data_IF_661822235797
#
_entry.id   IF_661822235797
#
_cell.length_a   1.000
_cell.length_b   1.000
_cell.length_c   1.000
_cell.angle_alpha   90.00
_cell.angle_beta   90.00
_cell.angle_gamma   90.00
#
_symmetry.space_group_name_H-M   'P 1'
#
loop_
_entity.id
_entity.type
_entity.pdbx_description
1 polymer ?
#
# COMPACT_ATOMS: atom_id res chain seq x y z
N UNK A 1 6.35 6.80 38.62
CA UNK A 1 6.64 6.21 36.88
C UNK A 1 7.00 7.36 35.91
N UNK A 2 7.95 7.48 35.60
CA UNK A 2 8.51 8.67 33.95
C UNK A 2 7.59 8.03 33.08
N UNK A 3 6.95 9.39 32.47
CA UNK A 3 6.61 9.62 31.10
C UNK A 3 7.47 9.63 30.05
N UNK A 4 7.28 8.28 29.36
CA UNK A 4 7.80 8.13 27.81
C UNK A 4 6.72 8.62 26.77
N UNK A 5 7.63 9.78 26.19
CA UNK A 5 7.19 10.40 24.95
C UNK A 5 7.61 10.35 23.60
N UNK A 6 8.27 9.00 23.61
CA UNK A 6 8.74 8.51 22.52
C UNK A 6 7.79 8.03 21.14
N UNK A 7 7.18 8.60 20.18
CA UNK A 7 7.05 8.22 18.75
C UNK A 7 8.10 7.76 17.85
N UNK A 8 8.18 6.49 17.55
CA UNK A 8 8.84 5.91 16.56
C UNK A 8 7.71 6.49 14.91
N UNK A 9 8.39 6.62 14.29
CA UNK A 9 8.31 6.57 12.77
C UNK A 9 8.32 8.17 12.18
N UNK A 10 8.57 8.20 10.90
CA UNK A 10 9.08 9.50 9.92
C UNK A 10 7.53 9.40 9.00
N UNK A 11 6.79 11.02 9.15
CA UNK A 11 5.64 11.37 8.62
C UNK A 11 6.21 11.56 6.82
N UNK A 12 7.66 12.43 6.92
CA UNK A 12 8.19 12.51 5.48
C UNK A 12 7.81 11.21 4.67
N UNK A 13 8.44 9.83 5.04
CA UNK A 13 8.46 8.55 4.52
C UNK A 13 6.61 8.55 3.78
N UNK A 14 5.87 8.46 5.02
CA UNK A 14 4.49 8.07 4.34
C UNK A 14 3.96 9.27 3.75
N UNK A 15 4.14 10.91 3.67
CA UNK A 15 3.73 11.42 2.20
C UNK A 15 4.36 11.11 1.24
N UNK A 16 5.64 10.81 1.25
CA UNK A 16 6.12 9.86 -0.24
C UNK A 16 5.61 9.36 -0.48
N UNK A 17 5.18 7.92 0.25
CA UNK A 17 4.86 7.12 -0.72
C UNK A 17 3.22 6.98 -0.28
N UNK A 18 2.54 8.58 -0.02
CA UNK A 18 1.35 8.64 -0.72
C UNK A 18 1.17 9.64 -1.66
N UNK A 19 2.42 10.26 -2.33
CA UNK A 19 2.76 10.97 -3.36
C UNK A 19 2.77 10.20 -4.63
N UNK A 20 3.95 9.01 -4.25
CA UNK A 20 3.97 8.33 -5.66
C UNK A 20 2.99 7.56 -5.59
N UNK A 21 2.33 6.92 -5.11
CA UNK A 21 0.83 6.21 -5.56
C UNK A 21 0.12 7.39 -6.00
N UNK A 22 0.09 8.88 -5.84
CA UNK A 22 -1.20 9.54 -6.78
C UNK A 22 -0.37 10.52 -8.06
N UNK A 23 0.82 10.26 -7.99
CA UNK A 23 1.57 11.10 -9.52
C UNK A 23 2.12 10.21 -10.19
N UNK A 24 2.67 9.13 -9.47
CA UNK A 24 3.07 8.37 -10.41
C UNK A 24 2.07 6.83 -10.59
N UNK A 25 1.99 5.73 -9.59
CA UNK A 25 0.82 4.69 -9.95
C UNK A 25 -0.34 5.20 -10.28
N UNK A 26 -0.91 6.31 -10.15
CA UNK A 26 -2.30 6.54 -10.19
C UNK A 26 -2.51 7.18 -11.91
N UNK A 27 -1.07 8.16 -12.47
CA UNK A 27 -1.11 8.53 -13.69
C UNK A 27 -1.12 7.30 -14.64
N UNK A 28 -0.13 6.55 -14.18
CA UNK A 28 -0.16 4.68 -14.91
C UNK A 28 -0.91 4.17 -15.30
N UNK A 29 -1.83 4.26 -13.76
CA UNK A 29 -3.24 2.88 -14.10
C UNK A 29 -4.31 3.78 -15.55
N UNK A 30 -4.62 5.48 -14.67
CA UNK A 30 -5.53 6.34 -15.88
C UNK A 30 -4.70 6.73 -17.87
N UNK A 31 -3.82 6.46 -17.76
CA UNK A 31 -3.03 6.32 -19.02
C UNK A 31 -3.38 5.16 -19.97
N UNK A 32 -3.17 3.83 -18.90
CA UNK A 32 -3.63 2.55 -19.47
C UNK A 32 -4.98 2.13 -19.84
N UNK A 33 -6.37 3.12 -18.66
CA UNK A 33 -7.53 3.23 -19.09
C UNK A 33 -7.59 3.76 -20.25
N UNK A 34 -6.96 4.90 -20.64
CA UNK A 34 -7.41 5.70 -21.77
C UNK A 34 -6.87 4.75 -23.22
N UNK A 35 -5.54 3.90 -22.76
CA UNK A 35 -4.94 3.35 -24.14
C UNK A 35 -5.90 1.99 -24.27
N UNK A 36 -6.71 1.13 -23.10
CA UNK A 36 -7.73 0.53 -23.46
C UNK A 36 -8.46 0.58 -24.18
N UNK A 37 -9.44 1.84 -23.62
CA UNK A 37 -10.76 2.46 -24.42
C UNK A 37 -10.03 3.04 -26.17
N UNK A 38 -9.28 3.12 -26.62
CA UNK A 38 -8.78 3.72 -27.43
C UNK A 38 -8.42 1.99 -28.64
N UNK A 39 -8.31 1.73 -28.07
CA UNK A 39 -7.55 0.13 -28.90
C UNK A 39 -9.02 -0.50 -28.71
N UNK A 40 -9.95 -0.43 -27.95
CA UNK A 40 -11.56 -1.00 -27.86
C UNK A 40 -12.25 -0.34 -29.20
N UNK A 41 -12.27 1.21 -28.93
CA UNK A 41 -13.02 2.07 -30.02
C UNK A 41 -12.18 1.59 -31.67
N UNK A 42 -10.63 1.47 -31.76
CA UNK A 42 -10.06 1.24 -32.75
C UNK A 42 -10.50 -0.36 -33.31
N UNK A 43 -10.43 -1.24 -32.76
CA UNK A 43 -11.64 -2.50 -33.39
C UNK A 43 -12.79 -2.39 -33.10
N UNK A 44 -13.61 -2.01 -32.97
CA UNK A 44 -15.12 -1.27 -33.65
C UNK A 44 -14.77 -1.28 -34.69
N UNK A 45 -14.22 0.04 -35.27
CA UNK A 45 -14.01 -0.11 -36.32
C UNK A 45 -13.08 -0.17 -37.63
N UNK A 46 -12.21 -0.97 -36.85
CA UNK A 46 -11.36 -1.83 -37.99
C UNK A 46 -11.70 -2.71 -38.43
N UNK A 47 -12.48 -3.92 -37.45
CA UNK A 47 -12.54 -5.35 -37.52
C UNK A 47 -14.08 -5.12 -37.61
N UNK A 48 -14.52 -5.69 -38.57
CA UNK A 48 -16.24 -6.24 -38.80
C UNK A 48 -16.75 -7.06 -38.62
N UNK A 49 -18.07 -7.07 -37.55
CA UNK A 49 -18.07 -8.57 -37.71
C UNK A 49 -18.45 -8.44 -35.69
N UNK A 50 -18.48 -9.84 -35.34
CA UNK A 50 -19.01 -9.87 -34.06
C UNK A 50 -17.96 -10.17 -33.14
N UNK A 51 -16.32 -10.17 -34.24
CA UNK A 51 -14.99 -10.34 -32.91
C UNK A 51 -14.34 -8.92 -32.85
N UNK A 52 -15.10 -8.46 -33.67
CA UNK A 52 -14.25 -6.44 -33.16
C UNK A 52 -15.33 -6.00 -31.70
N UNK A 53 -16.99 -6.64 -31.99
CA UNK A 53 -17.10 -5.82 -30.98
C UNK A 53 -16.99 -6.55 -29.79
N UNK A 54 -16.87 -7.83 -29.65
CA UNK A 54 -16.00 -8.49 -28.15
C UNK A 54 -15.02 -8.09 -27.87
N UNK A 55 -14.21 -7.65 -28.93
CA UNK A 55 -13.13 -7.16 -28.34
C UNK A 55 -12.87 -6.02 -27.73
N UNK A 56 -13.85 -4.97 -28.13
CA UNK A 56 -14.16 -3.72 -28.12
C UNK A 56 -14.65 -3.67 -26.34
N UNK A 57 -15.80 -4.71 -26.29
CA UNK A 57 -16.36 -4.80 -24.61
C UNK A 57 -15.20 -5.01 -23.95
N UNK A 58 -14.65 -6.19 -24.07
CA UNK A 58 -13.69 -6.46 -22.87
C UNK A 58 -12.73 -5.61 -22.92
N UNK A 59 -12.09 -4.42 -23.70
CA UNK A 59 -11.28 -3.41 -23.27
C UNK A 59 -12.10 -2.54 -22.80
N UNK A 60 -13.42 -2.12 -22.70
CA UNK A 60 -14.07 -1.32 -22.30
C UNK A 60 -14.49 -1.83 -20.55
N UNK A 61 -14.55 -3.28 -20.68
CA UNK A 61 -14.69 -3.56 -19.15
C UNK A 61 -13.27 -3.33 -18.23
N UNK A 62 -12.04 -3.58 -18.82
CA UNK A 62 -11.09 -3.67 -18.63
C UNK A 62 -10.49 -2.42 -18.23
N UNK A 63 -10.97 -1.09 -19.03
CA UNK A 63 -10.57 0.42 -18.92
C UNK A 63 -11.75 0.59 -17.49
N UNK A 64 -13.07 0.23 -17.41
CA UNK A 64 -13.44 0.48 -15.98
C UNK A 64 -13.31 0.14 -14.66
N UNK A 65 -12.39 -1.25 -14.75
CA UNK A 65 -11.57 -2.17 -14.01
C UNK A 65 -10.40 -1.21 -13.58
N UNK A 66 -9.40 -0.64 -14.39
CA UNK A 66 -8.18 0.23 -14.05
C UNK A 66 -8.97 1.82 -13.54
N UNK A 67 -10.30 2.25 -14.03
CA UNK A 67 -11.07 3.04 -13.31
C UNK A 67 -10.90 3.01 -11.70
N UNK A 68 -11.41 1.68 -11.34
CA UNK A 68 -11.69 1.80 -9.85
C UNK A 68 -10.23 1.06 -9.29
N UNK A 69 -9.48 0.99 -9.93
CA UNK A 69 -8.10 0.49 -9.46
C UNK A 69 -7.27 2.02 -9.02
N UNK A 70 -7.23 3.41 -10.09
CA UNK A 70 -6.82 4.54 -9.86
C UNK A 70 -7.71 5.31 -8.25
N UNK A 71 -9.05 4.59 -8.06
CA UNK A 71 -10.24 4.99 -7.00
C UNK A 71 -9.60 4.50 -5.79
N UNK A 72 -9.18 3.20 -5.38
CA UNK A 72 -8.66 2.28 -4.73
C UNK A 72 -7.06 2.94 -4.30
N UNK A 73 -6.14 3.52 -5.41
CA UNK A 73 -4.87 4.06 -5.25
C UNK A 73 -4.75 4.92 -4.55
N UNK A 74 -6.59 6.36 -4.86
CA UNK A 74 -6.29 7.88 -4.56
C UNK A 74 -6.80 7.17 -2.77
N UNK A 75 -7.32 6.19 -2.67
CA UNK A 75 -8.39 6.06 -1.42
C UNK A 75 -6.93 6.00 -0.37
N UNK A 76 -6.51 4.81 -0.81
CA UNK A 76 -5.01 4.15 -0.47
C UNK A 76 -4.08 5.50 0.01
N UNK A 77 -3.61 6.37 -0.87
CA UNK A 77 -2.56 7.24 -0.51
C UNK A 77 -3.49 8.67 0.27
N UNK A 78 -4.64 8.71 0.14
CA UNK A 78 -5.61 9.63 1.49
C UNK A 78 -4.93 8.98 2.81
N UNK A 79 -5.11 7.98 2.80
CA UNK A 79 -5.23 7.16 4.08
C UNK A 79 -3.87 7.60 4.80
N UNK A 80 -2.83 7.24 3.70
CA UNK A 80 -1.44 7.52 4.58
C UNK A 80 -1.28 9.04 4.49
N UNK A 81 -1.25 9.81 3.75
CA UNK A 81 -1.36 11.69 4.49
C UNK A 81 -1.93 11.42 5.51
N UNK A 82 -3.21 11.30 5.83
CA UNK A 82 -4.00 11.43 6.85
C UNK A 82 -3.41 10.62 8.13
N UNK A 83 -2.61 9.38 8.12
CA UNK A 83 -2.07 9.22 8.64
C UNK A 83 -0.81 9.70 9.46
N UNK A 84 -0.05 10.51 8.22
CA UNK A 84 1.33 11.16 8.72
C UNK A 84 0.65 12.67 9.56
N UNK A 85 -0.08 13.55 9.07
CA UNK A 85 -0.43 14.40 9.63
C UNK A 85 -0.81 13.99 10.72
N UNK A 86 -1.70 12.96 11.47
CA UNK A 86 -1.84 12.21 12.81
C UNK A 86 -0.70 12.05 13.60
N UNK A 87 0.15 11.29 12.56
CA UNK A 87 1.39 11.04 13.31
C UNK A 87 2.52 12.58 13.79
N UNK A 88 2.96 13.57 12.96
CA UNK A 88 2.97 14.86 12.96
C UNK A 88 2.26 15.58 14.05
N UNK A 89 1.07 16.02 14.18
CA UNK A 89 0.34 15.74 15.29
C UNK A 89 0.61 15.93 16.70
N UNK A 90 0.48 13.97 16.69
CA UNK A 90 0.53 13.49 17.86
C UNK A 90 2.87 14.04 18.26
N UNK A 91 3.01 13.81 17.86
CA UNK A 91 5.33 14.35 17.75
C UNK A 91 4.66 15.51 18.18
N UNK A 92 4.20 16.49 17.58
CA UNK A 92 4.22 17.70 17.92
C UNK A 92 3.81 18.05 19.80
N UNK A 93 2.36 17.30 19.86
CA UNK A 93 2.19 17.26 21.15
C UNK A 93 3.15 16.77 21.98
N UNK A 94 3.81 15.81 22.14
CA UNK A 94 4.45 15.04 22.92
C UNK A 94 5.73 15.74 23.21
N UNK A 95 6.31 16.86 21.92
CA UNK A 95 7.37 18.06 22.33
C UNK A 95 6.99 18.93 22.85
N UNK A 96 5.64 18.88 22.87
CA UNK A 96 5.17 20.63 23.82
C UNK A 96 4.95 20.11 25.16
N UNK A 97 4.74 18.63 25.28
CA UNK A 97 4.74 17.88 26.59
C UNK A 97 5.89 18.42 27.33
N UNK A 98 7.20 17.98 26.65
CA UNK A 98 8.49 18.02 27.53
C UNK A 98 8.73 19.30 27.24
N UNK A 99 8.38 20.08 26.45
CA UNK A 99 8.86 21.75 26.95
C UNK A 99 7.93 22.04 27.53
N UNK A 100 6.63 21.92 28.21
CA UNK A 100 5.90 22.31 29.14
C UNK A 100 6.54 21.60 30.48
N UNK A 101 6.61 20.73 30.54
CA UNK A 101 7.35 20.27 31.57
C UNK A 101 8.73 20.69 32.13
N UNK A 102 9.53 21.04 31.17
CA UNK A 102 11.06 21.74 31.00
C UNK A 102 10.68 23.32 32.28
N UNK A 103 10.04 23.40 31.43
CA UNK A 103 9.63 24.72 31.60
C UNK A 103 8.94 25.22 33.45
N UNK A 104 8.15 23.82 33.78
CA UNK A 104 7.91 23.91 35.16
C UNK A 104 8.55 23.26 36.03
N UNK A 105 9.94 23.28 35.84
CA UNK A 105 11.04 22.27 36.61
C UNK A 105 11.35 21.29 36.51
N UNK A 106 10.54 20.22 35.99
CA UNK A 106 10.29 18.80 35.82
C UNK A 106 12.04 18.55 35.05
N UNK A 107 12.57 17.49 35.09
CA UNK A 107 13.58 16.44 34.77
C UNK A 107 13.39 16.03 33.34
N UNK A 108 13.81 16.67 32.25
CA UNK A 108 13.46 16.06 30.90
C UNK A 108 14.47 15.18 30.52
N UNK A 109 15.05 13.88 30.66
CA UNK A 109 15.68 12.96 30.27
C UNK A 109 15.86 12.43 28.47
N UNK A 110 15.87 13.14 27.47
CA UNK A 110 15.65 12.48 26.32
C UNK A 110 14.13 13.07 25.72
N UNK A 111 13.73 11.45 25.64
CA UNK A 111 12.42 11.42 25.48
C UNK A 111 11.20 10.92 27.03
N UNK A 112 12.45 11.26 27.64
CA UNK A 112 11.40 10.51 29.10
C UNK A 112 11.11 11.95 29.84
N UNK A 113 9.98 12.06 30.60
CA UNK A 113 10.20 12.79 31.71
C UNK A 113 9.45 12.13 33.02
N UNK A 114 10.73 12.42 33.74
CA UNK A 114 11.05 11.83 34.91
C UNK A 114 10.05 12.73 36.26
N UNK A 115 9.60 11.70 36.95
CA UNK A 115 8.48 12.07 38.21
C UNK A 115 9.01 13.39 38.67
N UNK A 116 8.04 13.97 39.77
CA UNK A 116 8.40 15.08 40.17
C UNK A 116 9.59 14.56 41.89
N UNK A 117 10.48 15.86 42.05
CA UNK A 117 11.33 15.74 42.59
C UNK A 117 12.37 16.77 43.61
N UNK A 118 11.24 17.36 44.10
CA UNK A 118 12.14 18.62 45.23
C UNK A 118 12.03 18.55 46.35
N UNK A 119 12.89 18.81 47.42
CA UNK A 119 12.52 18.94 48.39
C UNK A 119 11.68 19.70 49.21
N UNK A 120 11.60 21.29 48.50
CA UNK A 120 10.91 22.22 48.40
C UNK A 120 8.96 21.76 48.39
N UNK A 121 8.40 21.82 49.45
CA UNK A 121 6.66 21.17 49.49
C UNK A 121 6.11 22.46 48.27
N UNK A 122 6.40 23.66 48.06
CA UNK A 122 5.32 24.13 47.31
C UNK A 122 6.08 24.22 45.47
N UNK A 123 7.27 23.37 45.36
CA UNK A 123 8.07 23.38 44.26
C UNK A 123 7.11 22.55 43.55
N UNK A 124 7.09 21.14 44.41
CA UNK A 124 7.13 19.62 44.37
C UNK A 124 5.49 19.80 43.72
N UNK A 125 4.92 20.42 44.86
CA UNK A 125 3.18 20.61 43.83
C UNK A 125 3.27 21.24 42.71
N UNK A 126 3.63 22.21 42.49
CA UNK A 126 3.63 23.04 40.99
C UNK A 126 4.04 21.68 40.33
N UNK A 127 5.47 21.01 40.49
CA UNK A 127 6.20 19.59 39.70
C UNK A 127 4.73 18.90 39.38
N UNK A 128 4.02 18.18 40.34
CA UNK A 128 3.15 17.24 40.36
C UNK A 128 1.82 17.48 39.48
N UNK A 129 1.31 19.18 39.13
CA UNK A 129 0.43 19.97 38.21
C UNK A 129 1.11 19.41 36.87
N UNK A 130 2.37 19.91 36.45
CA UNK A 130 2.56 19.92 34.86
C UNK A 130 3.08 18.40 34.78
N UNK A 131 3.44 17.99 35.89
CA UNK A 131 3.27 15.78 35.33
C UNK A 131 2.35 15.46 35.17
N UNK A 132 1.03 15.76 36.02
CA UNK A 132 -0.33 15.50 35.33
C UNK A 132 -0.69 16.15 34.22
N UNK A 133 -0.97 17.54 33.81
CA UNK A 133 -0.58 17.85 31.93
C UNK A 133 0.05 17.13 31.36
N UNK A 134 1.28 17.13 31.69
CA UNK A 134 2.02 16.23 30.71
C UNK A 134 1.75 14.92 30.34
N UNK A 135 1.24 14.25 31.35
CA UNK A 135 0.20 12.64 31.20
C UNK A 135 -0.58 12.41 30.28
N UNK A 136 -1.58 13.88 30.78
CA UNK A 136 -2.84 13.98 29.84
C UNK A 136 -2.65 14.18 28.70
N UNK A 137 -1.56 15.47 28.07
CA UNK A 137 -1.11 14.97 26.80
C UNK A 137 -0.63 14.00 26.01
N UNK A 138 0.05 13.50 26.74
CA UNK A 138 0.79 11.85 26.03
C UNK A 138 -0.25 11.35 25.84
N UNK A 139 -1.13 10.73 26.87
CA UNK A 139 -2.24 10.09 26.82
C UNK A 139 -3.54 10.75 25.29
N UNK A 140 -3.51 11.99 25.49
CA UNK A 140 -4.62 12.29 24.17
C UNK A 140 -3.50 11.46 23.30
N UNK A 141 -2.49 11.97 22.89
CA UNK A 141 -1.65 11.79 21.41
C UNK A 141 -1.69 10.92 21.24
N UNK A 142 -1.44 9.22 22.29
CA UNK A 142 -1.14 8.81 21.78
C UNK A 142 -2.88 7.40 21.35
N UNK A 143 -3.66 8.59 22.22
CA UNK A 143 -5.00 7.95 22.07
C UNK A 143 -5.43 7.96 20.41
N UNK A 144 -5.20 9.12 20.22
CA UNK A 144 -5.03 9.96 18.50
C UNK A 144 -4.11 8.93 17.40
N UNK A 145 -3.13 8.36 17.87
CA UNK A 145 -2.29 7.19 17.05
C UNK A 145 -3.05 5.82 16.97
N UNK A 146 -3.26 5.52 18.42
CA UNK A 146 -4.54 4.14 18.18
C UNK A 146 -5.65 4.08 17.03
N UNK A 147 -6.19 5.20 16.81
CA UNK A 147 -7.43 5.64 16.31
C UNK A 147 -7.06 5.55 15.01
N UNK A 148 -5.57 6.67 14.55
CA UNK A 148 -5.44 6.56 13.14
C UNK A 148 -4.69 5.07 12.41
N UNK A 149 -4.28 4.02 13.39
CA UNK A 149 -3.30 2.92 13.34
C UNK A 149 -4.48 2.06 13.17
N UNK A 150 -6.00 2.15 13.68
CA UNK A 150 -7.20 1.67 13.39
C UNK A 150 -8.26 1.62 12.06
N UNK A 151 -7.68 3.14 11.80
CA UNK A 151 -8.22 3.52 10.53
C UNK A 151 -7.03 2.94 9.29
N UNK A 152 -5.92 3.20 9.62
CA UNK A 152 -5.02 2.62 8.23
C UNK A 152 -5.00 0.54 8.35
N UNK A 153 -5.25 -0.08 9.20
CA UNK A 153 -5.22 -1.22 9.21
C UNK A 153 -6.67 -1.75 8.64
N UNK A 154 -7.76 -1.03 8.84
CA UNK A 154 -9.14 -0.99 8.46
C UNK A 154 -9.00 -1.08 6.61
N UNK A 155 -8.54 -0.10 6.41
CA UNK A 155 -7.96 -0.15 4.64
C UNK A 155 -7.37 -1.04 4.07
N UNK A 156 -6.08 -0.78 4.86
CA UNK A 156 -5.29 -2.49 4.27
C UNK A 156 -6.53 -3.49 3.99
N UNK A 157 -6.98 -3.96 5.11
CA UNK A 157 -8.04 -5.44 5.35
C UNK A 157 -9.00 -4.83 3.63
N UNK A 158 -9.58 -3.86 3.77
CA UNK A 158 -10.65 -3.09 2.75
C UNK A 158 -10.05 -3.93 1.23
N UNK A 159 -9.13 -3.37 1.26
CA UNK A 159 -7.85 -3.59 -0.40
C UNK A 159 -7.26 -5.39 -0.23
N UNK A 160 -7.14 -5.67 0.86
CA UNK A 160 -6.92 -7.06 0.76
C UNK A 160 -8.01 -8.16 0.44
N UNK A 161 -9.58 -7.65 0.96
CA UNK A 161 -10.58 -8.05 0.96
C UNK A 161 -11.21 -8.37 -0.60
N UNK A 162 -10.80 -7.37 -1.32
CA UNK A 162 -11.83 -6.64 -2.76
C UNK A 162 -10.66 -6.88 -3.81
N UNK A 163 -9.81 -7.92 -4.27
CA UNK A 163 -8.65 -7.96 -4.91
C UNK A 163 -9.38 -7.94 -6.30
N UNK A 164 -9.03 -6.25 -6.57
CA UNK A 164 -9.65 -5.67 -7.81
C UNK A 164 -9.34 -6.43 -9.19
N UNK A 165 -8.26 -7.59 -9.26
CA UNK A 165 -8.26 -8.30 -10.36
C UNK A 165 -8.10 -9.61 -10.01
N UNK A 166 -9.30 -10.30 -10.71
CA UNK A 166 -9.03 -11.52 -10.05
C UNK A 166 -8.34 -12.39 -10.88
N UNK A 167 -7.71 -13.44 -10.65
CA UNK A 167 -7.68 -14.66 -12.22
C UNK A 167 -8.75 -14.85 -13.15
N UNK A 168 -9.65 -14.85 -12.97
CA UNK A 168 -10.56 -15.41 -13.06
C UNK A 168 -11.06 -14.26 -14.47
N UNK A 169 -11.07 -12.48 -13.80
CA UNK A 169 -11.25 -11.69 -14.60
C UNK A 169 -10.56 -11.79 -15.94
N UNK A 170 -9.21 -12.10 -16.01
CA UNK A 170 -8.49 -12.06 -17.20
C UNK A 170 -9.08 -13.27 -18.23
N UNK A 171 -9.62 -14.38 -17.80
CA UNK A 171 -9.88 -16.00 -18.58
C UNK A 171 -11.45 -15.81 -18.92
N UNK A 172 -12.39 -15.29 -17.87
CA UNK A 172 -13.60 -15.42 -18.23
C UNK A 172 -14.32 -14.11 -17.95
N UNK A 173 -13.99 -12.75 -17.90
CA UNK A 173 -14.81 -11.92 -18.34
C UNK A 173 -15.55 -11.80 -19.03
N UNK A 174 -16.69 -11.07 -18.53
CA UNK A 174 -17.72 -10.79 -19.40
C UNK A 174 -17.90 -10.67 -21.06
N UNK A 175 -17.02 -10.29 -21.80
CA UNK A 175 -16.84 -10.42 -23.59
C UNK A 175 -16.07 -12.09 -23.53
N UNK A 176 -15.72 -13.05 -22.58
CA UNK A 176 -15.33 -13.85 -23.11
C UNK A 176 -16.65 -14.83 -23.78
N UNK A 177 -16.97 -14.65 -24.28
CA UNK A 177 -17.66 -15.72 -25.33
C UNK A 177 -18.06 -16.82 -24.35
N UNK A 178 -19.18 -17.39 -24.14
CA UNK A 178 -19.28 -18.84 -23.72
C UNK A 178 -18.58 -19.80 -24.49
N UNK A 179 -17.39 -20.25 -23.20
CA UNK A 179 -16.51 -21.27 -23.59
C UNK A 179 -17.04 -22.08 -25.31
N UNK A 180 -16.22 -21.51 -26.42
CA UNK A 180 -16.77 -22.07 -27.60
C UNK A 180 -17.14 -23.71 -27.61
N UNK A 181 -18.37 -24.24 -27.06
CA UNK A 181 -18.60 -25.54 -27.02
C UNK A 181 -18.10 -25.75 -28.07
N UNK A 182 -16.85 -26.97 -28.11
CA UNK A 182 -16.03 -27.65 -29.19
C UNK A 182 -17.62 -28.49 -29.44
N UNK A 183 -17.68 -28.11 -30.58
CA UNK A 183 -18.62 -28.69 -31.50
C UNK A 183 -18.86 -30.25 -30.90
N UNK A 184 -19.96 -30.84 -30.14
CA UNK A 184 -19.79 -32.51 -30.16
C UNK A 184 -19.58 -33.36 -30.98
N UNK A 185 -18.38 -33.64 -31.10
CA UNK A 185 -17.55 -34.35 -31.86
C UNK A 185 -18.45 -35.27 -32.74
N UNK A 186 -19.10 -35.05 -33.74
CA UNK A 186 -20.04 -36.16 -34.13
C UNK A 186 -19.16 -37.49 -34.31
N UNK A 187 -19.47 -38.22 -33.74
CA UNK A 187 -19.69 -39.57 -33.57
C UNK A 187 -19.35 -40.09 -35.28
N UNK A 188 -17.25 -40.18 -35.83
CA UNK A 188 -17.45 -40.46 -36.76
C UNK A 188 -15.77 -40.97 -36.11
N UNK A 189 -15.81 -41.71 -36.14
CA UNK A 189 -14.51 -42.81 -36.07
C UNK A 189 -13.50 -42.37 -37.45
N UNK A 190 -12.33 -41.83 -36.95
CA UNK A 190 -11.04 -42.71 -37.60
C UNK A 190 -9.89 -42.90 -36.91
N UNK A 191 -9.79 -44.38 -36.63
CA UNK A 191 -9.32 -44.67 -35.62
C UNK A 191 -7.73 -44.32 -36.15
N UNK A 192 -7.09 -43.48 -34.87
CA UNK A 192 -5.61 -42.60 -35.57
C UNK A 192 -5.23 -43.56 -34.68
N UNK A 193 -4.08 -44.72 -35.16
CA UNK A 193 -3.04 -45.16 -35.32
C UNK A 193 -2.22 -44.74 -34.15
N UNK A 194 -1.72 -45.33 -33.12
CA UNK A 194 -0.43 -44.93 -31.66
C UNK A 194 0.75 -44.81 -32.35
N UNK A 195 0.94 -43.43 -32.76
CA UNK A 195 2.70 -42.71 -33.16
C UNK A 195 2.96 -43.34 -31.73
N UNK A 196 4.22 -44.11 -32.09
CA UNK A 196 5.00 -44.30 -31.15
C UNK A 196 5.82 -42.55 -30.43
N UNK A 197 5.39 -42.45 -29.03
CA UNK A 197 6.34 -41.98 -28.28
C UNK A 197 7.12 -42.46 -27.91
N UNK A 198 8.67 -41.23 -28.50
CA UNK A 198 10.07 -41.36 -28.32
C UNK A 198 9.82 -40.77 -26.89
N UNK A 199 11.05 -41.46 -26.02
CA UNK A 199 11.21 -40.38 -24.43
C UNK A 199 11.55 -39.38 -24.95
N UNK A 200 11.59 -38.14 -24.55
CA UNK A 200 12.49 -37.21 -24.79
C UNK A 200 12.82 -36.80 -23.34
N UNK A 201 14.59 -37.47 -23.58
CA UNK A 201 15.05 -36.77 -22.27
C UNK A 201 15.32 -35.86 -21.02
N UNK A 202 14.89 -36.37 -19.90
CA UNK A 202 15.16 -35.13 -18.57
C UNK A 202 16.51 -33.94 -19.18
N UNK A 203 16.17 -32.86 -19.30
CA UNK A 203 17.26 -31.63 -19.38
C UNK A 203 17.02 -31.04 -18.21
N UNK A 204 17.80 -31.32 -17.13
CA UNK A 204 18.55 -31.17 -15.72
C UNK A 204 18.59 -29.79 -16.30
N UNK A 205 18.02 -28.64 -15.45
CA UNK A 205 18.44 -26.72 -15.62
C UNK A 205 18.70 -26.81 -14.41
N UNK A 206 19.78 -26.98 -14.00
CA UNK A 206 20.47 -26.37 -12.99
C UNK A 206 20.89 -25.03 -13.21
N UNK A 207 19.84 -23.82 -12.61
CA UNK A 207 19.70 -22.73 -12.61
C UNK A 207 21.11 -22.37 -11.71
N UNK A 208 21.94 -21.54 -12.29
CA UNK A 208 22.96 -20.74 -11.32
C UNK A 208 22.56 -20.22 -10.18
N UNK A 209 22.82 -19.93 -9.05
CA UNK A 209 22.56 -18.65 -8.12
C UNK A 209 23.73 -17.66 -8.30
N UNK A 210 23.64 -16.89 -9.29
CA UNK A 210 24.51 -15.15 -9.68
C UNK A 210 24.40 -14.67 -8.15
N UNK A 211 25.83 -14.54 -7.56
CA UNK A 211 26.08 -13.84 -6.51
C UNK A 211 26.22 -12.34 -7.43
N UNK A 212 25.56 -10.77 -6.87
CA UNK A 212 26.04 -10.32 -6.86
C UNK A 212 26.73 -9.38 -5.86
N UNK A 213 28.02 -8.98 -6.18
CA UNK A 213 28.72 -8.75 -5.93
C UNK A 213 28.35 -6.97 -5.61
N UNK A 214 28.66 -6.62 -4.23
CA UNK A 214 28.36 -5.46 -4.54
C UNK A 214 29.25 -4.34 -4.40
N UNK A 215 29.15 -3.04 -4.52
CA UNK A 215 29.68 -2.29 -4.70
C UNK A 215 31.18 -1.84 -4.52
N UNK A 216 32.22 -1.37 -4.96
CA UNK A 216 33.76 -0.71 -3.83
C UNK A 216 33.45 0.61 -3.07
N UNK A 217 33.74 0.47 -1.90
CA UNK A 217 33.85 1.91 -1.35
C UNK A 217 34.89 2.74 -1.97
N UNK A 218 34.76 4.08 -2.02
CA UNK A 218 35.64 4.79 -2.83
C UNK A 218 36.51 5.34 -1.24
N UNK A 219 37.68 5.50 -1.77
CA UNK A 219 38.76 6.04 -0.47
C UNK A 219 39.01 7.30 -0.10
N UNK A 220 38.60 7.74 1.03
CA UNK A 220 38.69 8.82 1.67
C UNK A 220 40.85 9.57 1.67
N UNK A 221 41.03 10.18 1.06
CA UNK A 221 42.42 10.93 1.65
C UNK A 221 42.11 11.78 1.77
N UNK A 222 43.13 12.02 2.91
CA UNK A 222 43.41 13.09 4.07
C UNK A 222 43.79 13.95 3.61
#
# INVERSE_FOLDING_TARGET
MPIDTRLDGGPVTLYAGSRYLRDRLGFEVDGSATTLRAAGDEARHGWLGSAGAAFGDRMAAAAVRADALRAEVDATALTLSEYADTLTGAQTTMLAARQLAAAQGLIVAGTMILDPYSPDPVVHQQQRLAYAVALQQVSQARAMMVTARAVAQARQAAAHAQPMIRPGDVVSGPGGGAPVQRPAATDGDIPFAPEQREPAAAHELNHVVQQRNGPPTPAVTR
#
